data_IF_880481544751
#
_entry.id   IF_880481544751
#
_cell.length_a   1.000
_cell.length_b   1.000
_cell.length_c   1.000
_cell.angle_alpha   90.00
_cell.angle_beta   90.00
_cell.angle_gamma   90.00
#
_symmetry.space_group_name_H-M   'P 1'
#
loop_
_entity.id
_entity.type
_entity.pdbx_description
1 polymer ?
#
# COMPACT_ATOMS: atom_id res chain seq x y z
N UNK A 1 1.03 -91.83 11.41
CA UNK A 1 1.54 -91.62 13.03
C UNK A 1 2.75 -91.14 12.55
N UNK A 2 2.77 -89.34 13.10
CA UNK A 2 3.45 -88.56 12.73
C UNK A 2 4.36 -88.49 13.77
N UNK A 3 5.96 -88.20 13.63
CA UNK A 3 7.45 -88.30 13.70
C UNK A 3 7.92 -87.38 14.53
N UNK A 4 7.32 -87.62 16.19
CA UNK A 4 8.00 -86.05 16.47
C UNK A 4 9.81 -86.37 17.20
N UNK A 5 10.79 -86.12 16.09
CA UNK A 5 12.03 -86.08 16.15
C UNK A 5 12.05 -85.00 17.21
N UNK A 6 12.74 -85.23 17.90
CA UNK A 6 13.14 -84.40 19.31
C UNK A 6 14.29 -83.60 19.12
N UNK A 7 14.08 -81.99 19.50
CA UNK A 7 14.68 -81.01 19.33
C UNK A 7 15.75 -80.97 19.86
N UNK A 8 16.90 -81.06 19.18
CA UNK A 8 18.15 -80.98 19.84
C UNK A 8 19.18 -79.11 20.22
N UNK A 9 19.41 -79.37 21.29
CA UNK A 9 19.66 -78.16 21.86
C UNK A 9 20.61 -77.20 20.76
N UNK A 10 20.98 -77.20 19.78
CA UNK A 10 21.24 -76.65 18.99
C UNK A 10 20.12 -76.01 18.02
N UNK A 11 19.07 -77.01 17.95
CA UNK A 11 18.10 -76.24 16.88
C UNK A 11 17.21 -75.37 17.82
N UNK A 12 17.54 -75.13 19.31
CA UNK A 12 16.44 -74.11 20.26
C UNK A 12 17.86 -73.22 20.32
N UNK A 13 19.19 -73.28 20.57
CA UNK A 13 20.07 -72.26 19.76
C UNK A 13 19.34 -71.31 18.64
N UNK A 14 19.77 -72.06 17.81
CA UNK A 14 19.38 -71.45 16.44
C UNK A 14 17.99 -70.55 16.28
N UNK A 15 16.76 -71.31 17.02
CA UNK A 15 15.48 -70.73 17.36
C UNK A 15 15.48 -69.34 18.19
N UNK A 16 16.11 -69.80 19.06
CA UNK A 16 16.61 -68.11 19.92
C UNK A 16 17.54 -66.78 19.26
N UNK A 17 18.37 -67.29 18.32
CA UNK A 17 19.06 -66.49 17.67
C UNK A 17 18.24 -66.01 16.59
N UNK A 18 17.36 -66.60 15.71
CA UNK A 18 16.32 -65.87 14.93
C UNK A 18 15.65 -65.11 15.27
N UNK A 19 14.91 -65.49 16.85
CA UNK A 19 13.57 -64.55 17.30
C UNK A 19 14.52 -63.45 17.38
N UNK A 20 16.20 -63.09 18.08
CA UNK A 20 16.28 -62.12 18.85
C UNK A 20 17.12 -61.18 17.22
N UNK A 21 17.44 -61.67 16.34
CA UNK A 21 17.52 -61.18 15.32
C UNK A 21 16.03 -60.45 14.32
N UNK A 22 15.41 -60.76 15.00
CA UNK A 22 13.77 -60.63 14.31
C UNK A 22 13.43 -59.72 15.11
N UNK A 23 13.57 -59.69 16.37
CA UNK A 23 13.32 -58.16 17.39
C UNK A 23 13.94 -57.23 17.11
N UNK A 24 15.04 -57.39 17.06
CA UNK A 24 16.41 -55.99 16.67
C UNK A 24 16.02 -55.68 15.50
N UNK A 25 15.49 -56.28 14.63
CA UNK A 25 15.17 -55.97 13.29
C UNK A 25 13.89 -54.97 12.92
N UNK A 26 12.72 -55.58 13.50
CA UNK A 26 11.89 -54.82 14.42
C UNK A 26 11.96 -53.52 15.04
N UNK A 27 12.58 -53.58 15.89
CA UNK A 27 13.36 -52.40 16.76
C UNK A 27 13.85 -51.47 16.00
N UNK A 28 14.98 -51.87 15.26
CA UNK A 28 15.52 -50.72 14.47
C UNK A 28 14.62 -50.38 13.20
N UNK A 29 13.80 -50.87 12.84
CA UNK A 29 12.58 -50.06 11.94
C UNK A 29 11.50 -49.01 12.53
N UNK A 30 11.26 -49.80 13.78
CA UNK A 30 10.47 -48.85 14.32
C UNK A 30 10.90 -47.61 15.05
N UNK A 31 11.99 -47.65 15.16
CA UNK A 31 13.31 -46.41 16.00
C UNK A 31 13.28 -45.62 14.82
N UNK A 32 14.18 -46.19 13.30
CA UNK A 32 13.95 -45.50 12.02
C UNK A 32 12.98 -44.60 11.64
N UNK A 33 12.16 -45.48 12.04
CA UNK A 33 10.16 -44.82 11.36
C UNK A 33 10.22 -43.38 12.37
N UNK A 34 9.91 -43.74 13.82
CA UNK A 34 10.18 -42.14 14.26
C UNK A 34 11.12 -41.46 13.88
N UNK A 35 12.29 -41.54 14.16
CA UNK A 35 13.29 -40.73 13.69
C UNK A 35 13.05 -39.76 12.03
N UNK A 36 12.70 -40.45 11.66
CA UNK A 36 11.81 -40.01 9.81
C UNK A 36 10.74 -39.34 10.13
N UNK A 37 9.82 -39.43 11.12
CA UNK A 37 9.01 -38.69 11.75
C UNK A 37 9.12 -37.46 12.44
N UNK A 38 10.12 -37.72 12.84
CA UNK A 38 10.87 -36.76 14.00
C UNK A 38 11.32 -35.80 13.54
N UNK A 39 12.07 -36.48 11.98
CA UNK A 39 13.08 -34.98 11.33
C UNK A 39 11.79 -34.62 10.27
N UNK A 40 10.70 -35.21 9.86
CA UNK A 40 9.92 -34.41 8.84
C UNK A 40 9.46 -33.59 9.87
N UNK A 41 8.49 -33.46 11.00
CA UNK A 41 7.95 -32.98 12.17
C UNK A 41 8.97 -31.40 12.05
N UNK A 42 10.11 -31.72 12.39
CA UNK A 42 11.09 -30.64 12.68
C UNK A 42 10.97 -29.80 11.59
N UNK A 43 11.49 -30.24 10.31
CA UNK A 43 11.23 -29.52 9.24
C UNK A 43 10.11 -28.93 8.84
N UNK A 44 8.87 -29.21 8.75
CA UNK A 44 7.58 -28.73 8.85
C UNK A 44 7.43 -27.35 10.01
N UNK A 45 8.27 -27.58 11.17
CA UNK A 45 7.75 -26.71 11.97
C UNK A 45 8.80 -25.54 11.60
N UNK A 46 10.49 -25.69 11.12
CA UNK A 46 11.15 -25.01 10.73
C UNK A 46 10.86 -24.02 9.20
N UNK A 47 10.01 -24.73 8.23
CA UNK A 47 9.13 -23.67 7.01
C UNK A 47 7.99 -23.38 7.58
N UNK A 48 7.45 -23.85 8.60
CA UNK A 48 6.23 -22.86 9.31
C UNK A 48 7.05 -21.83 9.47
N UNK A 49 7.73 -21.52 10.56
CA UNK A 49 8.33 -20.41 11.42
C UNK A 49 9.36 -19.17 10.46
N UNK A 50 9.54 -20.17 8.97
CA UNK A 50 10.07 -18.82 7.84
C UNK A 50 9.21 -18.66 6.92
N UNK A 51 8.22 -19.37 6.92
CA UNK A 51 6.93 -18.39 6.31
C UNK A 51 6.09 -17.30 7.49
N UNK A 52 6.20 -17.20 7.96
CA UNK A 52 5.75 -16.47 9.83
C UNK A 52 6.45 -15.41 9.35
N UNK A 53 7.87 -15.63 9.64
CA UNK A 53 8.64 -14.82 9.56
C UNK A 53 8.70 -13.76 8.35
N UNK A 54 8.54 -14.43 7.59
CA UNK A 54 8.59 -13.37 6.05
C UNK A 54 7.27 -12.57 5.90
N UNK A 55 6.51 -13.33 6.52
CA UNK A 55 4.47 -12.49 6.21
C UNK A 55 4.50 -11.16 7.34
N UNK A 56 5.69 -11.53 8.34
CA UNK A 56 5.87 -10.94 9.64
C UNK A 56 6.95 -9.78 9.11
N UNK A 57 7.91 -9.69 8.12
CA UNK A 57 8.67 -8.93 7.75
C UNK A 57 7.89 -7.96 6.75
N UNK A 58 6.86 -8.89 5.87
CA UNK A 58 6.43 -7.85 4.89
C UNK A 58 5.47 -6.84 5.66
N UNK A 59 4.93 -7.17 6.56
CA UNK A 59 3.56 -6.43 7.06
C UNK A 59 4.86 -5.30 8.07
N UNK A 60 5.76 -5.28 8.31
CA UNK A 60 6.70 -4.49 9.18
C UNK A 60 6.73 -3.20 8.02
N UNK A 61 7.58 -4.11 6.84
CA UNK A 61 7.74 -3.01 5.87
C UNK A 61 6.80 -2.66 4.93
N UNK A 62 5.32 -3.19 5.05
CA UNK A 62 3.86 -2.14 4.53
C UNK A 62 3.43 -0.92 5.94
N UNK A 63 3.89 -1.10 6.79
CA UNK A 63 3.46 -0.19 8.15
C UNK A 63 4.70 1.11 7.96
N UNK A 64 5.41 0.53 7.88
CA UNK A 64 6.71 1.56 7.93
C UNK A 64 6.41 2.37 6.56
N UNK A 65 6.27 1.54 5.54
CA UNK A 65 5.95 2.58 4.13
C UNK A 65 4.80 3.62 4.52
N UNK A 66 3.64 2.78 4.94
CA UNK A 66 2.33 3.37 4.84
C UNK A 66 2.68 5.06 6.15
N UNK A 67 3.60 4.84 7.00
CA UNK A 67 3.62 5.56 8.18
C UNK A 67 4.59 6.54 7.71
N UNK A 68 5.64 6.49 6.76
CA UNK A 68 6.69 7.15 6.41
C UNK A 68 5.51 8.42 5.44
N UNK A 69 4.70 7.77 3.98
CA UNK A 69 3.89 8.19 3.56
C UNK A 69 2.92 9.32 4.54
N UNK A 70 2.42 8.78 5.44
CA UNK A 70 1.17 9.68 6.68
C UNK A 70 2.71 11.10 7.07
N UNK A 71 3.33 10.84 7.66
CA UNK A 71 4.51 11.74 8.05
C UNK A 71 4.72 12.50 7.18
N UNK A 72 5.54 12.29 6.16
CA UNK A 72 5.59 13.21 4.77
C UNK A 72 4.29 13.74 4.48
N UNK A 73 3.46 13.70 4.44
CA UNK A 73 1.99 14.21 3.59
C UNK A 73 1.36 15.45 4.74
N UNK A 74 1.68 15.08 6.37
CA UNK A 74 1.79 15.71 7.36
C UNK A 74 2.17 17.05 7.11
N UNK A 75 3.43 16.95 7.01
CA UNK A 75 4.71 17.79 6.84
C UNK A 75 4.24 18.45 5.74
N UNK A 76 4.16 18.25 4.80
CA UNK A 76 2.92 19.09 3.55
C UNK A 76 1.95 19.94 3.46
N UNK A 77 1.15 19.02 4.71
CA UNK A 77 0.07 20.30 5.03
C UNK A 77 0.16 21.06 6.49
N UNK A 78 1.31 20.68 6.69
CA UNK A 78 1.59 22.23 7.90
C UNK A 78 2.33 23.08 6.92
N UNK A 79 3.35 22.65 6.09
CA UNK A 79 3.87 23.62 5.41
C UNK A 79 3.04 24.35 4.58
N UNK A 80 2.01 24.03 4.22
CA UNK A 80 0.91 24.46 3.50
C UNK A 80 0.31 25.42 4.53
N UNK A 81 -0.57 24.96 5.40
CA UNK A 81 -0.69 26.01 6.56
C UNK A 81 0.06 27.23 6.81
N UNK A 82 1.15 26.92 7.37
CA UNK A 82 2.06 27.99 7.64
C UNK A 82 2.75 29.13 6.86
N UNK A 83 2.47 28.97 5.16
CA UNK A 83 2.74 29.70 4.14
C UNK A 83 0.97 29.72 3.25
N UNK A 84 0.06 29.75 3.96
CA UNK A 84 -1.38 30.12 3.46
C UNK A 84 -1.50 31.11 2.50
N UNK A 85 -0.67 32.55 3.05
CA UNK A 85 -1.21 33.98 2.93
C UNK A 85 -0.24 34.21 1.69
N UNK A 86 0.71 33.35 1.67
CA UNK A 86 1.50 33.45 0.45
C UNK A 86 1.11 32.97 -0.98
N UNK A 87 0.70 31.08 -0.60
CA UNK A 87 0.25 30.47 -1.40
C UNK A 87 -0.36 31.24 -2.43
N UNK A 88 -1.81 31.62 -1.49
CA UNK A 88 -2.86 32.16 -2.09
C UNK A 88 -2.73 33.43 -2.72
N UNK A 89 -1.51 33.99 -2.34
CA UNK A 89 -1.16 35.51 -3.27
C UNK A 89 -1.01 35.51 -4.79
N UNK A 90 -0.26 34.32 -4.61
CA UNK A 90 0.34 33.67 -5.52
C UNK A 90 -1.03 33.26 -6.85
N UNK A 91 -1.43 32.45 -6.29
CA UNK A 91 -2.91 31.96 -6.73
C UNK A 91 -3.99 33.00 -7.58
N UNK A 92 -3.69 33.82 -7.15
CA UNK A 92 -4.07 35.22 -7.24
C UNK A 92 -6.30 35.03 -6.45
N UNK A 93 -6.13 34.55 -5.42
CA UNK A 93 -7.37 34.01 -4.13
C UNK A 93 -6.81 35.18 -3.04
N UNK A 94 -5.90 35.86 -2.92
CA UNK A 94 -5.86 37.12 -2.10
C UNK A 94 -5.29 38.19 -3.68
N UNK A 95 -6.43 39.62 -3.03
CA UNK A 95 -5.93 40.75 -3.98
C UNK A 95 -4.35 41.20 -3.85
N UNK A 96 -3.78 41.24 -4.92
CA UNK A 96 -2.39 41.87 -5.17
C UNK A 96 -2.64 43.27 -4.41
N UNK A 97 -2.75 43.56 -2.78
CA UNK A 97 -1.58 44.53 -2.46
C UNK A 97 -0.27 44.72 -3.07
N UNK A 98 0.38 45.88 -3.28
CA UNK A 98 1.46 45.90 -4.14
C UNK A 98 2.27 45.48 -3.32
N UNK A 99 2.72 44.28 -3.87
CA UNK A 99 4.08 43.10 -3.15
C UNK A 99 4.98 43.59 -3.77
N UNK A 100 6.32 43.89 -2.92
CA UNK A 100 7.73 44.25 -3.77
C UNK A 100 8.15 43.57 -4.34
N UNK A 101 8.93 43.36 -5.49
CA UNK A 101 9.40 42.40 -5.92
C UNK A 101 10.28 41.24 -5.41
N UNK A 102 10.72 41.49 -4.08
CA UNK A 102 11.35 40.79 -3.23
C UNK A 102 10.33 39.82 -1.99
N UNK A 103 9.36 40.29 -2.07
CA UNK A 103 7.85 39.67 -1.34
C UNK A 103 7.07 38.58 -2.68
N UNK A 104 7.24 39.19 -3.64
CA UNK A 104 6.67 38.42 -4.97
C UNK A 104 7.59 37.00 -5.26
N UNK A 105 8.75 37.47 -5.20
CA UNK A 105 9.97 35.86 -5.60
C UNK A 105 10.09 34.91 -4.23
N UNK A 106 9.71 35.35 -3.09
CA UNK A 106 9.67 34.89 -1.86
C UNK A 106 8.43 33.57 -2.21
N UNK A 107 7.41 34.45 -2.06
CA UNK A 107 6.32 33.21 -2.07
C UNK A 107 6.27 32.46 -3.38
N UNK A 108 7.01 32.97 -4.13
CA UNK A 108 7.02 32.12 -5.92
C UNK A 108 7.71 31.03 -5.21
N UNK A 109 9.03 31.08 -4.42
CA UNK A 109 10.21 29.94 -4.05
C UNK A 109 9.37 28.62 -3.63
N UNK A 110 8.61 29.46 -2.76
CA UNK A 110 7.32 28.38 -1.64
C UNK A 110 6.41 27.70 -2.02
N UNK A 111 6.01 28.43 -2.90
CA UNK A 111 5.05 27.56 -3.97
C UNK A 111 5.40 26.49 -4.85
N UNK A 112 6.78 27.24 -5.74
CA UNK A 112 7.24 25.58 -6.40
C UNK A 112 7.90 24.95 -5.12
N UNK A 113 8.37 25.33 -4.05
CA UNK A 113 8.63 24.03 -3.43
C UNK A 113 7.77 23.41 -2.47
N UNK A 114 6.43 23.82 -2.64
CA UNK A 114 5.27 22.87 -2.05
C UNK A 114 4.94 22.28 -3.64
N UNK A 115 4.50 22.48 -4.40
CA UNK A 115 5.24 21.44 -5.98
C UNK A 115 5.70 20.09 -5.64
N UNK A 116 6.94 20.84 -5.20
CA UNK A 116 8.22 20.03 -5.31
C UNK A 116 7.93 18.63 -4.28
N UNK A 117 7.61 19.31 -3.19
CA UNK A 117 7.44 18.23 -1.83
C UNK A 117 6.14 17.51 -2.13
N UNK A 118 4.87 18.11 -2.52
CA UNK A 118 4.10 17.62 -3.42
C UNK A 118 4.43 15.83 -4.20
N UNK A 119 5.03 16.32 -5.37
CA UNK A 119 5.46 15.89 -6.26
C UNK A 119 6.28 14.62 -6.31
N UNK A 120 7.29 14.47 -4.90
CA UNK A 120 8.39 13.67 -4.47
C UNK A 120 7.04 12.65 -4.07
N UNK A 121 6.18 13.31 -3.19
CA UNK A 121 5.23 12.40 -2.37
C UNK A 121 4.89 11.44 -3.54
N UNK A 122 4.08 11.65 -4.55
CA UNK A 122 3.26 11.18 -5.20
C UNK A 122 4.46 10.01 -6.15
N UNK A 123 5.45 10.36 -6.55
CA UNK A 123 6.78 9.48 -7.01
C UNK A 123 6.53 8.31 -6.22
N UNK A 124 6.46 8.18 -4.50
CA UNK A 124 7.00 7.26 -3.56
C UNK A 124 5.41 6.68 -4.28
N UNK A 125 4.51 7.49 -3.77
CA UNK A 125 3.24 6.84 -3.95
C UNK A 125 2.97 5.81 -5.55
N UNK A 126 3.20 6.62 -6.94
CA UNK A 126 3.09 6.03 -7.81
C UNK A 126 3.76 4.65 -8.04
N UNK A 127 5.14 4.85 -7.28
CA UNK A 127 6.12 4.05 -7.33
C UNK A 127 6.13 2.28 -6.19
N UNK A 128 5.01 2.78 -5.51
CA UNK A 128 4.38 1.57 -4.51
C UNK A 128 3.25 1.11 -5.05
N UNK A 129 2.20 1.51 -5.80
CA UNK A 129 1.46 1.38 -6.17
C UNK A 129 1.84 0.01 -7.52
N UNK A 130 2.99 0.57 -8.22
CA UNK A 130 3.15 -0.42 -9.42
C UNK A 130 3.87 -1.51 -8.78
N UNK A 131 4.37 -1.53 -7.67
CA UNK A 131 4.78 -2.81 -7.19
C UNK A 131 3.82 -3.17 -6.28
N UNK A 132 2.44 -3.31 -6.17
CA UNK A 132 1.31 -3.84 -5.20
C UNK A 132 1.60 -3.65 -3.68
N UNK A 133 2.69 -2.73 -3.31
CA UNK A 133 3.06 -2.07 -2.11
C UNK A 133 1.59 -0.95 -1.36
N UNK A 134 0.67 -0.83 -1.89
CA UNK A 134 -0.82 -0.40 -1.35
C UNK A 134 -1.50 -0.50 -1.79
N UNK A 135 -2.71 -0.78 -0.97
CA UNK A 135 -4.12 -1.08 -2.02
C UNK A 135 -4.20 0.08 -2.85
N UNK A 136 -4.93 -0.51 -3.68
CA UNK A 136 -5.57 0.46 -5.37
C UNK A 136 -6.84 1.68 -4.12
N UNK A 137 -7.99 1.59 -3.58
CA UNK A 137 -8.07 2.81 -2.49
C UNK A 137 -7.60 3.67 -2.47
N UNK A 138 -6.24 3.49 -1.71
CA UNK A 138 -5.38 4.37 -0.91
C UNK A 138 -4.53 5.22 -2.00
N UNK A 139 -4.11 4.54 -3.10
CA UNK A 139 -3.68 5.12 -4.14
C UNK A 139 -4.50 6.26 -4.40
N UNK A 140 -5.78 5.36 -5.21
CA UNK A 140 -6.87 6.75 -5.58
C UNK A 140 -7.60 7.83 -5.16
N UNK A 141 -7.38 7.58 -3.42
CA UNK A 141 -7.20 8.47 -2.34
C UNK A 141 -6.56 9.94 -2.90
N UNK A 142 -4.95 9.33 -3.30
CA UNK A 142 -4.20 10.54 -3.38
C UNK A 142 -4.35 11.36 -4.77
N UNK A 143 -4.89 10.36 -5.73
CA UNK A 143 -5.62 11.59 -7.05
C UNK A 143 -6.10 12.66 -6.82
N UNK A 144 -6.95 12.26 -5.97
CA UNK A 144 -7.84 13.89 -5.63
C UNK A 144 -6.80 14.94 -5.57
N UNK A 145 -5.84 14.46 -4.43
CA UNK A 145 -4.82 15.48 -3.97
C UNK A 145 -4.03 15.57 -6.01
N UNK A 146 -3.91 15.05 -6.55
CA UNK A 146 -3.27 15.33 -8.03
C UNK A 146 -4.07 16.11 -8.74
N UNK A 147 -5.30 15.97 -8.32
CA UNK A 147 -6.93 17.00 -9.34
C UNK A 147 -6.48 18.34 -8.75
N UNK A 148 -6.00 18.74 -7.19
CA UNK A 148 -6.44 19.98 -6.73
C UNK A 148 -4.72 20.78 -7.12
N UNK A 149 -3.83 19.62 -7.24
CA UNK A 149 -2.27 20.36 -7.75
C UNK A 149 -2.69 20.75 -9.44
N UNK A 150 -3.10 20.10 -10.01
CA UNK A 150 -3.47 20.30 -11.41
C UNK A 150 -4.91 21.72 -12.17
N UNK A 151 -5.01 22.04 -10.83
CA UNK A 151 -6.66 22.87 -10.78
C UNK A 151 -5.65 24.18 -10.85
N UNK A 152 -4.39 24.03 -10.38
CA UNK A 152 -3.29 25.08 -10.22
C UNK A 152 -2.80 25.55 -11.46
N UNK A 153 -3.59 27.12 -12.04
CA UNK A 153 -2.99 27.34 -13.43
C UNK A 153 -1.57 27.59 -12.93
N UNK A 154 -1.26 28.19 -12.18
CA UNK A 154 0.29 28.24 -12.00
C UNK A 154 1.41 27.00 -12.25
N UNK A 155 0.37 25.68 -11.70
CA UNK A 155 1.32 24.67 -11.79
C UNK A 155 1.61 24.24 -13.13
N UNK A 156 0.31 24.39 -13.71
CA UNK A 156 0.26 23.78 -15.12
C UNK A 156 1.04 24.86 -16.25
N UNK A 157 1.26 25.56 -16.10
CA UNK A 157 1.95 26.82 -16.94
C UNK A 157 3.24 26.75 -16.59
N UNK A 158 3.98 25.90 -15.54
CA UNK A 158 5.52 25.70 -15.13
C UNK A 158 5.83 24.27 -15.26
N UNK A 159 4.73 23.03 -15.58
CA UNK A 159 4.83 21.76 -15.47
C UNK A 159 6.09 21.87 -16.70
N UNK A 160 5.80 22.23 -17.45
CA UNK A 160 6.55 21.23 -18.83
C UNK A 160 8.22 22.12 -18.54
N UNK A 161 8.07 23.13 -18.30
CA UNK A 161 9.27 24.40 -18.79
C UNK A 161 10.60 24.15 -17.47
N UNK A 162 9.99 23.33 -16.16
CA UNK A 162 10.34 24.06 -14.41
C UNK A 162 9.92 22.97 -14.05
N UNK A 163 9.46 22.18 -13.96
CA UNK A 163 9.09 21.25 -13.14
C UNK A 163 9.34 19.63 -13.68
N UNK A 164 8.83 19.00 -15.05
CA UNK A 164 8.54 17.94 -15.37
C UNK A 164 9.82 17.24 -15.08
N UNK A 165 10.96 17.35 -15.55
CA UNK A 165 12.12 17.04 -15.76
C UNK A 165 12.77 16.42 -14.68
N UNK A 166 12.51 16.75 -13.92
CA UNK A 166 12.85 16.42 -12.15
C UNK A 166 12.13 15.03 -11.92
N UNK A 167 10.75 14.37 -12.68
CA UNK A 167 10.28 13.42 -12.30
C UNK A 167 10.53 11.72 -13.10
N UNK A 168 10.44 10.81 -12.21
CA UNK A 168 10.26 9.88 -13.18
C UNK A 168 9.43 9.76 -13.84
N UNK A 169 9.22 8.41 -15.12
CA UNK A 169 8.11 8.52 -16.30
C UNK A 169 6.77 8.07 -15.75
N UNK A 170 6.25 7.54 -14.94
CA UNK A 170 5.27 7.45 -13.93
C UNK A 170 4.73 8.71 -13.46
N UNK A 171 4.89 9.53 -13.07
CA UNK A 171 4.84 11.03 -12.58
C UNK A 171 4.43 11.86 -13.62
N UNK A 172 5.61 11.36 -14.95
CA UNK A 172 5.66 12.38 -16.03
C UNK A 172 4.17 11.80 -16.96
N UNK A 173 4.38 10.89 -17.01
CA UNK A 173 2.92 10.58 -17.79
C UNK A 173 1.52 11.26 -17.18
N UNK A 174 1.50 11.14 -15.95
CA UNK A 174 0.56 11.22 -15.24
C UNK A 174 -0.24 13.06 -14.91
N UNK A 175 1.03 13.32 -15.24
CA UNK A 175 0.70 14.75 -15.12
C UNK A 175 0.99 15.49 -16.59
N UNK A 176 1.71 15.14 -17.62
CA UNK A 176 1.62 15.26 -18.80
C UNK A 176 -0.02 15.15 -19.65
N UNK A 177 -0.95 14.12 -18.79
CA UNK A 177 -1.95 13.92 -19.53
C UNK A 177 -2.80 14.72 -18.54
N UNK A 178 -2.79 14.82 -17.17
CA UNK A 178 -3.40 15.69 -16.71
C UNK A 178 -3.54 17.24 -16.52
N UNK A 179 -2.32 17.33 -17.25
CA UNK A 179 -2.46 19.37 -18.26
C UNK A 179 -3.38 19.12 -19.40
N UNK A 180 -3.21 18.09 -20.07
CA UNK A 180 -3.66 17.96 -21.27
C UNK A 180 -5.32 18.18 -21.15
N UNK A 181 -5.53 17.31 -20.19
CA UNK A 181 -7.42 17.12 -20.20
C UNK A 181 -7.74 18.22 -19.04
N UNK A 182 -6.81 19.21 -18.56
CA UNK A 182 -7.57 20.24 -17.58
C UNK A 182 -7.20 21.46 -18.31
N UNK A 183 -6.50 21.79 -19.37
CA UNK A 183 -6.84 22.46 -20.57
C UNK A 183 -7.79 22.40 -21.68
N UNK A 184 -8.49 20.79 -21.64
CA UNK A 184 -9.40 20.98 -22.46
C UNK A 184 -10.87 21.35 -22.53
N UNK A 185 -10.88 22.28 -21.31
CA UNK A 185 -12.13 22.93 -21.12
C UNK A 185 -13.23 21.87 -20.72
N UNK A 186 -12.66 20.74 -20.11
CA UNK A 186 -14.06 20.06 -19.96
C UNK A 186 -14.67 20.27 -18.75
N UNK A 187 -16.26 20.01 -18.68
CA UNK A 187 -16.72 20.52 -17.42
C UNK A 187 -16.11 19.20 -16.01
N UNK A 188 -16.20 20.31 -14.89
CA UNK A 188 -15.43 19.43 -13.97
C UNK A 188 -15.33 18.28 -13.74
N UNK A 189 -16.81 17.73 -13.74
CA UNK A 189 -16.87 16.41 -13.57
C UNK A 189 -16.56 15.29 -14.02
N UNK A 190 -16.01 15.31 -16.10
CA UNK A 190 -16.48 14.73 -16.77
C UNK A 190 -14.34 15.16 -16.65
N UNK A 191 -14.07 16.59 -16.47
CA UNK A 191 -12.55 16.44 -16.32
C UNK A 191 -11.95 15.74 -15.40
N UNK A 192 -12.23 15.17 -14.18
CA UNK A 192 -11.95 14.43 -12.99
C UNK A 192 -11.90 13.05 -13.43
N UNK A 193 -13.24 12.44 -13.61
CA UNK A 193 -13.51 11.18 -13.82
C UNK A 193 -12.43 10.87 -15.51
N UNK A 194 -12.10 11.67 -16.50
CA UNK A 194 -11.41 11.74 -17.26
C UNK A 194 -9.69 11.54 -16.96
N UNK A 195 -9.38 12.38 -15.77
CA UNK A 195 -7.62 12.33 -15.25
C UNK A 195 -8.00 10.58 -14.78
N UNK A 196 -9.14 10.71 -13.49
CA UNK A 196 -9.09 8.95 -12.89
C UNK A 196 -8.87 7.76 -13.90
N UNK A 197 -9.88 8.05 -15.26
CA UNK A 197 -9.66 7.02 -15.85
C UNK A 197 -8.13 7.30 -16.89
N UNK A 198 -7.39 8.25 -16.77
CA UNK A 198 -6.23 8.20 -17.66
C UNK A 198 -5.18 7.56 -16.65
N UNK A 199 -5.08 8.16 -15.34
CA UNK A 199 -4.19 7.33 -13.99
C UNK A 199 -4.55 6.26 -14.24
N UNK A 200 -5.92 5.71 -14.03
CA UNK A 200 -5.69 4.00 -14.18
C UNK A 200 -5.17 3.39 -15.37
N UNK A 201 -5.63 3.77 -16.60
CA UNK A 201 -4.77 3.41 -17.87
C UNK A 201 -3.67 3.24 -17.28
N UNK A 202 -2.71 4.25 -17.13
CA UNK A 202 -1.44 4.52 -16.91
C UNK A 202 -0.78 3.44 -15.60
N UNK A 203 -1.29 2.98 -14.43
CA UNK A 203 -1.15 2.13 -13.75
C UNK A 203 -1.60 0.99 -14.39
N UNK A 204 -1.43 0.29 -15.69
CA UNK A 204 -2.29 -0.93 -15.85
C UNK A 204 -3.61 -1.26 -15.99
N UNK A 205 -4.22 -0.40 -16.13
CA UNK A 205 -6.01 -0.35 -16.41
C UNK A 205 -6.83 -1.01 -15.17
N UNK A 206 -6.56 -0.06 -14.38
CA UNK A 206 -7.35 -0.45 -12.98
C UNK A 206 -8.71 0.17 -13.00
N UNK A 207 -9.34 -0.76 -12.78
CA UNK A 207 -10.96 -0.26 -13.04
C UNK A 207 -11.40 0.33 -12.06
N UNK A 208 -10.98 -0.26 -10.41
CA UNK A 208 -11.11 0.17 -9.23
C UNK A 208 -10.79 1.71 -9.25
N UNK A 209 -9.44 2.43 -9.96
CA UNK A 209 -9.33 3.68 -9.90
C UNK A 209 -10.14 4.32 -11.14
N UNK A 210 -10.21 4.09 -11.97
CA UNK A 210 -11.03 4.52 -13.11
C UNK A 210 -12.44 4.77 -12.74
N UNK A 211 -13.02 4.02 -12.38
CA UNK A 211 -14.55 4.15 -11.82
C UNK A 211 -14.71 4.82 -9.99
N UNK A 212 -13.50 5.27 -9.60
CA UNK A 212 -13.32 5.97 -8.10
C UNK A 212 -14.17 7.00 -8.00
N UNK A 213 -14.97 7.83 -8.86
CA UNK A 213 -15.65 9.27 -8.54
C UNK A 213 -17.17 8.49 -8.94
N UNK A 214 -17.31 7.52 -10.18
CA UNK A 214 -18.72 6.62 -10.25
C UNK A 214 -19.74 6.74 -9.23
N UNK A 215 -19.09 5.76 -7.82
CA UNK A 215 -19.60 5.48 -6.89
C UNK A 215 -19.88 7.14 -6.04
N UNK A 216 -19.74 8.18 -6.64
CA UNK A 216 -20.00 9.12 -5.30
C UNK A 216 -21.00 10.21 -6.09
N UNK A 217 -21.70 9.63 -7.83
CA UNK A 217 -22.49 10.69 -8.34
C UNK A 217 -24.29 9.81 -8.38
N UNK A 218 -24.71 9.45 -7.15
CA UNK A 218 -25.74 9.41 -6.74
C UNK A 218 -25.91 10.26 -5.52
N UNK A 219 -26.45 11.45 -5.48
CA UNK A 219 -26.46 12.86 -4.58
C UNK A 219 -28.01 12.24 -3.50
N UNK A 220 -27.20 12.51 -2.30
CA UNK A 220 -27.77 11.54 -0.92
C UNK A 220 -28.56 13.14 -0.34
N UNK A 221 -29.52 12.85 0.92
CA UNK A 221 -29.87 13.99 1.98
C UNK A 221 -29.08 13.71 3.16
N UNK A 222 -28.56 14.98 4.16
CA UNK A 222 -28.30 14.69 5.44
C UNK A 222 -28.39 14.90 6.74
N UNK A 223 -30.48 15.25 6.80
CA UNK A 223 -30.91 14.95 7.96
C UNK A 223 -31.57 13.43 7.79
N UNK A 224 -30.94 12.56 7.04
CA UNK A 224 -31.35 11.21 6.32
C UNK A 224 -30.41 10.79 5.71
N UNK A 225 -29.28 11.44 5.84
CA UNK A 225 -27.63 11.33 6.45
C UNK A 225 -27.51 11.60 7.24
N UNK A 226 -27.10 10.81 8.58
CA UNK A 226 -26.88 12.50 9.58
C UNK A 226 -25.84 12.52 10.25
N UNK A 227 -26.30 14.60 9.99
CA UNK A 227 -25.39 15.03 10.85
C UNK A 227 -26.48 15.27 12.13
N UNK A 228 -27.55 14.04 11.91
CA UNK A 228 -28.68 14.65 12.50
C UNK A 228 -29.24 14.43 13.83
N UNK A 229 -28.18 12.90 14.50
CA UNK A 229 -28.40 12.57 15.87
C UNK A 229 -27.34 12.75 16.84
N UNK A 230 -25.93 12.12 15.75
CA UNK A 230 -24.86 11.12 16.47
C UNK A 230 -23.63 11.66 16.23
N UNK A 231 -23.21 13.14 16.02
CA UNK A 231 -22.74 14.08 17.10
C UNK A 231 -23.19 14.74 18.10
N UNK A 232 -24.52 14.11 18.60
CA UNK A 232 -24.73 14.14 19.65
C UNK A 232 -24.26 12.93 20.34
N UNK A 233 -23.37 13.13 21.28
CA UNK A 233 -22.82 12.07 21.93
C UNK A 233 -23.51 11.26 22.43
N UNK A 234 -23.58 9.65 22.53
CA UNK A 234 -24.63 9.29 23.52
C UNK A 234 -23.70 9.32 24.61
N UNK A 235 -22.44 9.56 24.99
CA UNK A 235 -21.52 10.41 25.80
C UNK A 235 -21.41 9.13 27.25
N UNK A 236 -22.40 8.05 27.38
CA UNK A 236 -22.64 7.39 28.31
C UNK A 236 -21.34 6.29 28.08
N UNK A 237 -20.06 6.75 28.94
CA UNK A 237 -19.47 5.85 29.80
C UNK A 237 -20.62 5.11 30.76
N UNK A 238 -20.51 3.85 30.26
CA UNK A 238 -20.70 2.40 31.34
C UNK A 238 -20.92 1.26 30.75
N UNK A 239 -20.53 -0.05 31.11
CA UNK A 239 -19.66 0.03 32.28
C UNK A 239 -19.05 -1.67 32.12
N UNK A 240 -17.86 -1.87 32.56
CA UNK A 240 -17.60 -2.90 33.67
C UNK A 240 -16.16 -2.60 33.99
#
# INVERSE_FOLDING_TARGET
MINFSAVTTTDAIAIFAMGASIFSAIYAWRSTRNARAQFEAAEAREQRHYEDSRLRENEVHLAANYLALETSSSEIFKYTADNETKIAAIRGAVGKTIWSAKKYAEARGILINLYYQSLNLFEVCARFRRKEMIRTEVFASWIAWMVEILEDDYFRAHWDALIRSNYTRDVRDIFDVGVEIFEAGLPVADRDQAFYEAVAEIMGGCEAIANWLVDSREPARWSELDCSSKYLSSGTSQAA
#
